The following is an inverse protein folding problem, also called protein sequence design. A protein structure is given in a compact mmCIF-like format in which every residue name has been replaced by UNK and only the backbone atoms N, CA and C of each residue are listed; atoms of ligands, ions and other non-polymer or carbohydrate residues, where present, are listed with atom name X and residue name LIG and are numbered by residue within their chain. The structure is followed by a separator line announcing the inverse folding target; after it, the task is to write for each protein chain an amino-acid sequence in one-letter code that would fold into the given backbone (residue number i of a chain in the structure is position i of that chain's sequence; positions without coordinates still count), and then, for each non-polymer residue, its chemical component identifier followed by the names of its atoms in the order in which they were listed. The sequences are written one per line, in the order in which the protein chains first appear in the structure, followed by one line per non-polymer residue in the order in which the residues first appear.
data_IF_576963034282
#
_entry.id   IF_576963034282
#
_cell.length_a   1.000
_cell.length_b   1.000
_cell.length_c   1.000
_cell.angle_alpha   90.00
_cell.angle_beta   90.00
_cell.angle_gamma   90.00
#
_symmetry.space_group_name_H-M   'P 1'
#
loop_
_entity.id
_entity.type
_entity.pdbx_description
1 polymer ?
#
# COMPACT_ATOMS: atom_id res chain seq x y z
N UNK A 1 21.86 0.31 -6.16
CA UNK A 1 21.62 0.89 -4.91
C UNK A 1 20.42 0.69 -4.30
N UNK A 2 20.30 -0.22 -3.27
CA UNK A 2 19.04 -0.21 -2.80
C UNK A 2 18.53 0.90 -1.74
N UNK A 3 17.04 1.63 -2.38
CA UNK A 3 16.88 2.37 -1.07
C UNK A 3 16.26 2.36 -0.11
N UNK A 4 15.93 3.62 0.35
CA UNK A 4 15.20 3.40 1.94
C UNK A 4 13.91 3.05 1.73
N UNK A 5 13.01 2.99 3.03
CA UNK A 5 12.12 2.20 2.45
C UNK A 5 11.16 2.90 3.44
N UNK A 6 9.71 3.55 3.35
CA UNK A 6 9.16 3.59 4.23
C UNK A 6 7.76 2.52 4.68
N UNK A 7 7.50 1.39 6.09
CA UNK A 7 7.01 0.36 5.45
C UNK A 7 6.05 0.66 6.76
N UNK A 8 5.06 0.38 6.30
CA UNK A 8 3.51 0.54 6.98
C UNK A 8 2.70 -0.69 7.26
N UNK A 9 2.66 -0.73 8.61
CA UNK A 9 1.37 -1.86 8.84
C UNK A 9 0.10 -1.63 9.04
N UNK A 10 -0.69 -2.47 8.47
CA UNK A 10 -2.32 -2.44 8.53
C UNK A 10 -2.58 -3.47 9.72
N UNK A 11 -4.10 -3.39 10.08
CA UNK A 11 -4.81 -4.35 10.72
C UNK A 11 -6.02 -4.56 10.01
N UNK A 12 -6.37 -5.87 10.10
CA UNK A 12 -7.26 -6.31 9.28
C UNK A 12 -8.96 -5.52 8.24
N UNK A 13 -8.87 -4.21 9.57
CA UNK A 13 -9.87 -3.03 8.95
C UNK A 13 -9.11 -2.29 8.18
N UNK A 14 -7.95 -2.16 7.43
CA UNK A 14 -6.71 -1.73 6.50
C UNK A 14 -6.83 -0.31 7.67
N UNK A 15 -6.73 -0.28 8.84
CA UNK A 15 -5.99 0.68 9.26
C UNK A 15 -4.64 1.04 9.79
N UNK A 16 -3.78 2.24 9.82
CA UNK A 16 -2.17 2.31 10.54
C UNK A 16 -2.57 1.92 11.79
N UNK A 17 -1.52 0.33 12.20
CA UNK A 17 -0.85 0.24 13.37
C UNK A 17 0.85 1.08 13.85
N UNK A 18 1.06 1.03 12.45
CA UNK A 18 2.52 1.39 12.85
C UNK A 18 3.10 1.65 11.67
N UNK A 19 4.41 2.66 11.89
CA UNK A 19 5.19 3.22 10.59
C UNK A 19 6.63 3.11 10.79
N UNK A 20 7.01 2.85 10.00
CA UNK A 20 8.50 2.67 10.18
C UNK A 20 9.95 2.86 8.84
N UNK A 21 10.59 3.65 9.23
CA UNK A 21 11.77 3.62 8.24
C UNK A 21 12.87 2.62 7.94
N UNK A 22 12.40 2.31 6.85
CA UNK A 22 13.53 0.47 6.74
C UNK A 22 14.77 0.91 5.91
N UNK A 23 15.86 0.83 6.06
CA UNK A 23 16.94 0.67 6.00
C UNK A 23 17.25 -0.45 4.68
N UNK A 24 18.36 -0.78 3.69
CA UNK A 24 18.34 -1.96 3.13
C UNK A 24 18.78 -2.76 4.05
N UNK A 25 18.16 -4.14 4.19
CA UNK A 25 18.89 -5.37 4.75
C UNK A 25 18.50 -5.22 6.51
N UNK A 26 17.46 -3.97 6.39
CA UNK A 26 16.99 -4.10 7.77
C UNK A 26 15.51 -5.12 7.85
N UNK A 27 15.09 -5.43 8.76
CA UNK A 27 13.99 -6.42 9.19
C UNK A 27 12.74 -5.36 9.68
N UNK A 28 11.56 -5.38 9.32
CA UNK A 28 10.25 -4.83 10.20
C UNK A 28 9.27 -6.22 10.41
N UNK A 29 9.10 -6.15 11.83
CA UNK A 29 8.10 -7.64 12.00
C UNK A 29 6.92 -6.45 12.98
N UNK A 30 5.82 -7.02 12.42
CA UNK A 30 4.26 -6.37 13.18
C UNK A 30 3.55 -7.97 13.10
N UNK A 31 3.41 -8.90 14.50
CA UNK A 31 2.53 -9.62 14.58
C UNK A 31 0.87 -9.47 14.84
N UNK A 32 0.51 -8.40 15.14
CA UNK A 32 -0.84 -8.06 14.67
C UNK A 32 -1.37 -6.93 12.96
N UNK A 33 -0.46 -7.21 12.88
CA UNK A 33 -0.58 -6.54 11.09
C UNK A 33 -1.17 -7.94 10.37
N UNK A 34 -2.01 -6.91 9.29
CA UNK A 34 -2.98 -8.13 8.16
C UNK A 34 -2.12 -7.81 7.07
N UNK A 35 -1.40 -6.82 6.90
CA UNK A 35 -1.04 -5.99 5.98
C UNK A 35 -0.11 -5.02 6.23
N UNK A 36 1.25 -5.10 5.41
CA UNK A 36 2.17 -4.51 5.50
C UNK A 36 2.46 -3.90 3.77
N UNK A 37 2.67 -1.96 3.98
CA UNK A 37 2.56 -1.78 2.48
C UNK A 37 4.23 -0.96 2.48
N UNK A 38 4.47 -1.39 1.14
CA UNK A 38 5.88 -0.49 1.34
C UNK A 38 5.99 0.64 0.51
N UNK A 39 6.52 1.84 0.59
CA UNK A 39 6.58 2.90 -0.46
C UNK A 39 8.09 3.68 0.11
N UNK A 40 7.88 4.59 -0.67
CA UNK A 40 9.49 5.34 -0.64
C UNK A 40 9.73 5.95 0.38
N UNK A 41 10.29 6.38 0.96
CA UNK A 41 10.80 7.31 2.36
C UNK A 41 10.38 8.23 2.10
N UNK A 42 10.45 9.26 0.86
CA UNK A 42 9.77 10.60 0.30
C UNK A 42 8.22 10.94 0.70
N UNK A 43 7.63 9.92 0.70
CA UNK A 43 5.93 9.55 1.64
C UNK A 43 6.01 10.01 2.62
N UNK A 44 5.06 11.01 3.21
CA UNK A 44 5.33 11.61 4.85
C UNK A 44 4.36 10.32 5.41
N UNK A 45 4.72 9.58 6.48
CA UNK A 45 4.37 8.56 7.19
C UNK A 45 2.69 9.00 7.72
N UNK A 46 1.23 8.10 7.45
CA UNK A 46 0.13 8.61 7.71
C UNK A 46 -0.01 7.94 9.35
N UNK A 47 -0.60 8.70 9.73
CA UNK A 47 -0.39 8.62 11.52
C UNK A 47 -1.08 7.39 12.02
N UNK A 48 -0.84 6.46 12.97
CA UNK A 48 -1.32 5.74 13.43
C UNK A 48 -3.63 5.49 13.51
N UNK A 49 -3.65 4.85 13.69
CA UNK A 49 -5.16 4.69 13.22
C UNK A 49 -6.01 5.32 12.16
N UNK A 50 -5.06 5.81 11.34
CA UNK A 50 -5.57 6.81 10.21
C UNK A 50 -5.78 5.07 9.12
N UNK A 51 -7.60 5.00 8.71
CA UNK A 51 -7.86 4.50 7.61
C UNK A 51 -7.03 3.95 6.09
N UNK A 52 -6.52 3.91 5.69
CA UNK A 52 -5.98 3.79 4.21
C UNK A 52 -6.87 2.88 3.19
N UNK A 53 -7.50 3.99 1.82
CA UNK A 53 -8.17 3.28 1.33
C UNK A 53 -7.48 3.07 -0.17
N UNK A 54 -7.24 1.61 -0.46
CA UNK A 54 -7.20 1.34 -1.80
C UNK A 54 -7.70 1.93 -3.08
N UNK A 55 -7.47 3.39 -3.70
CA UNK A 55 -7.93 3.83 -4.75
C UNK A 55 -7.32 3.05 -5.95
N UNK A 56 -8.14 1.89 -6.37
CA UNK A 56 -8.33 1.09 -7.83
C UNK A 56 -8.34 2.29 -8.64
N UNK A 57 -7.21 2.43 -9.69
CA UNK A 57 -7.84 3.55 -10.44
C UNK A 57 -8.61 3.31 -11.61
N UNK A 58 -9.63 3.91 -12.30
CA UNK A 58 -10.63 3.53 -12.88
C UNK A 58 -10.11 2.45 -13.88
N UNK A 59 -10.47 0.67 -13.51
CA UNK A 59 -10.25 0.06 -15.15
C UNK A 59 -10.79 0.50 -16.39
N UNK A 60 -9.96 1.26 -16.57
CA UNK A 60 -10.38 1.35 -18.45
C UNK A 60 -10.59 -0.10 -18.72
N UNK A 61 -12.14 -0.33 -18.97
CA UNK A 61 -12.76 -1.40 -19.33
C UNK A 61 -12.06 -1.06 -20.84
N UNK A 62 -10.88 -1.66 -21.59
CA UNK A 62 -10.80 -2.03 -22.86
C UNK A 62 -11.37 -3.22 -23.25
N UNK A 63 -12.65 -2.46 -23.04
CA UNK A 63 -13.73 -4.22 -23.86
C UNK A 63 -15.26 -3.50 -24.23
N UNK A 64 -15.61 -2.64 -24.75
CA UNK A 64 -16.77 -2.08 -25.41
C UNK A 64 -16.38 -2.03 -26.99
N UNK A 65 -15.52 -2.81 -27.10
CA UNK A 65 -15.93 -3.12 -28.51
C UNK A 65 -17.05 -3.91 -28.37
N UNK A 66 -18.49 -3.48 -28.69
CA UNK A 66 -19.28 -4.35 -28.96
C UNK A 66 -19.55 -4.48 -30.24
N UNK A 67 -18.88 -6.05 -31.22
CA UNK A 67 -18.88 -6.03 -32.28
C UNK A 67 -20.48 -6.72 -32.62
N UNK A 68 -20.95 -5.16 -33.24
CA UNK A 68 -22.09 -4.95 -34.24
C UNK A 68 -21.95 -6.32 -35.14
N UNK A 69 -22.09 -7.53 -34.98
CA UNK A 69 -22.36 -8.46 -36.39
C UNK A 69 -24.21 -7.80 -36.87
N UNK A 70 -24.01 -7.12 -38.15
CA UNK A 70 -25.49 -7.25 -38.76
C UNK A 70 -24.78 -7.59 -40.00
#
# INVERSE_FOLDING_TARGET
MAQPLLVISLDGSGRVRRTARLRPGGLFVDLGARWIAEVPESVPPPSPGMLLAVLAPPSRRTGDRMCRHT
#
